data_IF_177487831310
#
_entry.id   IF_177487831310
#
_cell.length_a   1.000
_cell.length_b   1.000
_cell.length_c   1.000
_cell.angle_alpha   90.00
_cell.angle_beta   90.00
_cell.angle_gamma   90.00
#
_symmetry.space_group_name_H-M   'P 1'
#
loop_
_entity.id
_entity.type
_entity.pdbx_description
1 polymer ?
#
# COMPACT_ATOMS: atom_id res chain seq x y z
N UNK A 1 50.77 30.88 -4.69
CA UNK A 1 49.31 30.70 -3.45
C UNK A 1 48.70 29.71 -3.34
N UNK A 2 49.34 28.63 -3.25
CA UNK A 2 48.76 27.49 -2.84
C UNK A 2 48.51 26.73 -1.26
N UNK A 3 49.75 27.04 -0.43
CA UNK A 3 49.86 26.66 0.87
C UNK A 3 48.69 27.37 1.68
N UNK A 4 48.33 28.16 1.57
CA UNK A 4 47.13 28.52 2.75
C UNK A 4 45.94 27.48 2.86
N UNK A 5 45.36 27.71 1.35
CA UNK A 5 43.86 26.88 0.96
C UNK A 5 44.12 25.20 1.77
N UNK A 6 45.40 24.51 1.82
CA UNK A 6 45.31 23.27 2.48
C UNK A 6 45.29 23.46 4.44
N UNK A 7 45.78 24.49 4.42
CA UNK A 7 45.94 24.38 6.32
C UNK A 7 44.22 24.86 6.60
N UNK A 8 43.52 26.16 5.94
CA UNK A 8 41.86 26.01 6.15
C UNK A 8 40.97 24.86 6.59
N UNK A 9 41.66 24.33 4.81
CA UNK A 9 40.92 22.94 4.51
C UNK A 9 41.04 21.50 6.10
N UNK A 10 42.25 21.53 5.75
CA UNK A 10 42.75 20.78 7.47
C UNK A 10 41.77 21.31 8.52
N UNK A 11 41.86 22.40 9.34
CA UNK A 11 40.86 23.00 10.28
C UNK A 11 39.49 23.02 9.85
N UNK A 12 39.08 22.41 8.53
CA UNK A 12 37.39 22.10 8.64
C UNK A 12 37.53 20.95 8.45
N UNK A 13 38.30 20.38 8.14
CA UNK A 13 38.11 18.27 8.36
C UNK A 13 37.66 17.94 9.54
N UNK A 14 38.92 18.69 10.71
CA UNK A 14 39.05 18.33 11.97
C UNK A 14 37.96 19.25 13.04
N UNK A 15 37.23 20.12 12.41
CA UNK A 15 36.05 20.89 12.78
C UNK A 15 34.89 19.51 12.87
N UNK A 16 34.72 19.23 11.26
CA UNK A 16 34.16 18.20 11.12
C UNK A 16 34.05 16.91 12.25
N UNK A 17 34.98 16.42 12.16
CA UNK A 17 35.39 15.25 12.87
C UNK A 17 34.78 15.28 14.78
N UNK A 18 35.01 16.45 14.97
CA UNK A 18 34.67 17.06 16.48
C UNK A 18 32.70 17.11 16.22
N UNK A 19 32.19 17.87 15.74
CA UNK A 19 30.84 17.80 15.60
C UNK A 19 30.16 16.41 15.09
N UNK A 20 30.64 15.67 14.58
CA UNK A 20 30.34 14.37 14.35
C UNK A 20 30.52 13.29 15.60
N UNK A 21 31.74 13.05 16.38
CA UNK A 21 32.19 12.63 17.41
C UNK A 21 30.82 13.46 18.45
N UNK A 22 30.38 14.50 18.63
CA UNK A 22 29.40 14.93 19.69
C UNK A 22 28.11 14.50 19.00
N UNK A 23 27.60 14.21 17.87
CA UNK A 23 26.58 13.92 17.09
C UNK A 23 26.27 12.66 17.67
N UNK A 24 27.57 11.78 17.42
CA UNK A 24 27.17 10.40 17.99
C UNK A 24 26.97 9.92 19.24
N UNK A 25 27.38 11.10 20.55
CA UNK A 25 27.37 10.85 21.95
C UNK A 25 26.15 11.29 21.89
N UNK A 26 25.03 11.88 21.19
CA UNK A 26 23.61 12.61 21.52
C UNK A 26 22.82 11.52 21.19
N UNK A 27 23.22 10.89 20.25
CA UNK A 27 22.65 9.80 19.21
C UNK A 27 22.34 8.55 20.37
N UNK A 28 23.71 8.37 20.85
CA UNK A 28 24.00 7.45 22.06
C UNK A 28 23.50 7.43 23.36
N UNK A 29 23.26 8.51 23.75
CA UNK A 29 22.21 9.00 25.15
C UNK A 29 20.56 8.99 24.41
N UNK A 30 20.33 9.20 23.00
CA UNK A 30 18.91 9.03 23.01
C UNK A 30 18.78 8.23 22.83
N UNK A 31 19.29 7.14 22.34
CA UNK A 31 19.00 5.46 22.17
C UNK A 31 19.12 4.79 23.63
N UNK A 32 20.08 5.24 24.43
CA UNK A 32 19.94 4.82 26.02
C UNK A 32 18.55 5.18 26.93
N UNK A 33 18.17 6.66 26.59
CA UNK A 33 17.15 7.49 27.10
C UNK A 33 15.85 6.66 26.48
N UNK A 34 15.55 5.94 24.89
CA UNK A 34 15.01 5.40 24.65
C UNK A 34 14.54 3.84 24.85
N UNK A 35 15.37 3.20 25.43
CA UNK A 35 15.74 1.90 26.15
C UNK A 35 15.28 2.10 28.19
N UNK A 36 15.96 3.11 28.26
CA UNK A 36 15.19 3.56 30.11
C UNK A 36 14.13 3.91 29.59
N UNK A 37 13.32 4.40 28.93
CA UNK A 37 11.74 5.36 28.99
C UNK A 37 11.13 4.01 28.95
N UNK A 38 11.33 2.82 28.34
CA UNK A 38 10.85 1.71 28.58
C UNK A 38 10.88 0.95 29.60
N UNK A 39 11.48 0.84 30.58
CA UNK A 39 11.39 0.43 31.88
C UNK A 39 10.51 0.52 32.96
N UNK A 40 10.23 1.88 32.63
CA UNK A 40 8.86 2.51 33.97
C UNK A 40 7.39 2.79 33.35
N UNK A 41 6.87 2.50 33.59
CA UNK A 41 5.14 3.11 34.00
C UNK A 41 4.49 3.13 32.97
N UNK A 42 3.51 2.46 32.26
CA UNK A 42 1.87 2.01 32.20
C UNK A 42 1.99 0.80 31.12
N UNK A 43 0.92 -0.23 31.60
CA UNK A 43 0.50 -1.37 30.73
C UNK A 43 -0.15 -0.32 29.43
N UNK A 44 0.89 -1.13 28.35
CA UNK A 44 -0.37 -0.69 27.60
C UNK A 44 -1.29 -1.51 27.44
N UNK A 45 -2.95 -0.94 27.46
CA UNK A 45 -4.03 -1.40 27.01
C UNK A 45 -3.51 -1.61 25.26
N UNK A 46 -3.08 -1.22 24.67
CA UNK A 46 -2.86 -1.37 22.99
C UNK A 46 -2.21 -2.72 23.06
N UNK A 47 -2.77 -3.65 22.01
CA UNK A 47 -2.37 -4.95 21.93
C UNK A 47 -1.06 -5.12 21.19
N UNK A 48 -0.32 -5.57 22.39
CA UNK A 48 1.29 -5.87 22.03
C UNK A 48 0.92 -6.42 20.36
N UNK A 49 1.25 -5.74 19.22
CA UNK A 49 0.82 -6.39 17.63
C UNK A 49 2.50 -6.71 18.02
N UNK A 50 2.11 -8.26 17.71
CA UNK A 50 3.35 -9.36 17.89
C UNK A 50 3.56 -9.27 16.02
N UNK A 51 4.11 -8.49 15.99
CA UNK A 51 4.66 -8.54 14.58
C UNK A 51 6.17 -10.34 14.35
N UNK A 52 5.29 -11.02 14.46
CA UNK A 52 6.36 -12.26 13.80
C UNK A 52 7.05 -11.92 12.28
N UNK A 53 8.17 -12.18 12.85
CA UNK A 53 9.14 -11.69 11.86
C UNK A 53 9.20 -13.32 11.13
N UNK A 54 8.42 -12.65 9.91
CA UNK A 54 8.17 -13.96 9.30
C UNK A 54 9.63 -13.87 8.09
N UNK A 55 10.61 -14.69 9.33
CA UNK A 55 12.04 -14.72 8.58
C UNK A 55 12.10 -15.39 7.12
N UNK A 56 13.36 -14.93 6.93
CA UNK A 56 13.69 -15.53 4.90
C UNK A 56 13.54 -14.23 4.17
N UNK A 57 14.62 -14.15 3.52
CA UNK A 57 15.07 -13.61 1.97
C UNK A 57 13.22 -13.95 0.93
N UNK A 58 12.70 -13.30 1.12
CA UNK A 58 11.50 -13.76 0.14
C UNK A 58 12.00 -12.72 -1.26
N UNK A 59 12.00 -13.87 -2.14
CA UNK A 59 12.34 -13.27 -3.42
C UNK A 59 11.32 -12.92 -4.19
N UNK A 60 11.38 -12.38 -5.50
CA UNK A 60 10.40 -12.10 -6.43
C UNK A 60 10.88 -11.31 -7.52
N UNK A 61 11.10 -12.33 -8.81
CA UNK A 61 11.20 -11.82 -10.02
C UNK A 61 10.94 -10.61 -10.50
N UNK A 62 11.93 -10.05 -10.85
CA UNK A 62 12.42 -8.31 -11.19
C UNK A 62 11.04 -7.41 -12.02
N UNK A 63 10.73 -8.56 -13.26
CA UNK A 63 10.22 -7.83 -13.64
C UNK A 63 7.89 -8.12 -13.06
N UNK A 64 8.19 -8.83 -12.15
CA UNK A 64 7.20 -8.46 -11.65
C UNK A 64 6.91 -8.19 -10.48
N UNK A 65 7.79 -7.29 -10.22
CA UNK A 65 8.25 -6.15 -9.26
C UNK A 65 8.05 -4.83 -9.95
N UNK A 66 8.29 -4.70 -10.79
CA UNK A 66 8.03 -3.44 -11.93
C UNK A 66 6.29 -3.40 -12.06
N UNK A 67 6.28 -4.84 -12.84
CA UNK A 67 4.71 -4.89 -12.97
C UNK A 67 3.92 -4.39 -11.64
N UNK A 68 4.19 -4.31 -9.95
CA UNK A 68 3.49 -3.92 -8.97
C UNK A 68 4.00 -2.58 -8.86
N UNK A 69 4.91 -2.11 -9.08
CA UNK A 69 5.57 -0.39 -8.76
C UNK A 69 4.45 0.26 -8.83
N UNK A 70 4.33 1.38 -7.77
CA UNK A 70 3.62 2.34 -8.02
C UNK A 70 4.67 3.82 -9.42
N UNK A 71 3.45 4.05 -10.26
CA UNK A 71 4.31 4.90 -11.31
C UNK A 71 3.19 5.19 -12.50
N UNK A 72 3.36 6.34 -13.38
CA UNK A 72 2.18 6.53 -14.34
C UNK A 72 1.42 5.79 -15.21
N UNK A 73 1.70 4.34 -14.99
CA UNK A 73 0.68 3.30 -15.99
C UNK A 73 0.22 2.48 -14.84
N UNK A 74 0.60 2.74 -13.60
CA UNK A 74 -0.20 1.51 -12.39
C UNK A 74 -1.18 2.49 -11.49
N UNK A 75 -2.13 1.81 -11.21
CA UNK A 75 -3.49 2.58 -10.46
C UNK A 75 -2.62 2.35 -8.74
N UNK A 76 -2.88 3.82 -8.64
CA UNK A 76 -2.49 4.12 -6.42
C UNK A 76 -3.24 3.35 -5.77
N UNK A 77 -4.73 2.36 -6.45
CA UNK A 77 -4.87 1.62 -5.18
C UNK A 77 -4.70 0.70 -4.85
N UNK A 78 -4.45 0.58 -3.44
CA UNK A 78 -3.90 -1.15 -2.88
C UNK A 78 -4.50 -1.48 -1.49
N UNK A 79 -4.73 -2.40 -1.53
CA UNK A 79 -4.69 -3.01 -0.63
C UNK A 79 -4.33 -4.46 0.22
N UNK A 80 -4.22 -4.71 1.34
CA UNK A 80 -3.87 -5.97 2.15
C UNK A 80 -5.37 -6.61 2.57
N UNK A 81 -5.65 -7.91 3.03
CA UNK A 81 -6.63 -8.28 3.44
C UNK A 81 -6.38 -8.60 4.85
N UNK A 82 -7.23 -9.01 5.83
CA UNK A 82 -6.92 -8.77 7.20
C UNK A 82 -6.08 -10.03 7.60
N UNK A 83 -5.86 -10.63 6.48
CA UNK A 83 -5.06 -11.72 7.27
C UNK A 83 -3.22 -11.82 6.80
N UNK A 84 -3.18 -10.85 5.63
CA UNK A 84 -1.81 -10.45 5.66
C UNK A 84 -1.91 -11.28 4.19
N UNK A 85 -2.34 -12.36 4.14
CA UNK A 85 -1.70 -13.22 3.35
C UNK A 85 -1.79 -12.48 1.75
N UNK A 86 -2.70 -11.37 1.35
CA UNK A 86 -3.29 -11.21 -0.06
C UNK A 86 -2.96 -9.34 -0.35
N UNK A 87 -1.84 -9.32 -1.22
CA UNK A 87 -2.04 -8.03 -1.74
C UNK A 87 -2.41 -7.40 -2.63
N UNK A 88 -3.87 -6.77 -2.76
CA UNK A 88 -4.29 -6.26 -3.94
C UNK A 88 -3.95 -4.87 -4.67
N UNK A 89 -3.59 -4.59 -5.65
CA UNK A 89 -2.66 -3.45 -6.66
C UNK A 89 -3.80 -3.26 -7.99
N UNK A 90 -4.07 -2.11 -8.12
CA UNK A 90 -4.50 -1.44 -9.21
C UNK A 90 -3.33 -1.23 -10.04
N UNK A 91 -3.72 -1.59 -11.75
CA UNK A 91 -2.96 -2.13 -12.63
C UNK A 91 -3.11 -1.65 -14.05
N UNK A 92 -2.66 -1.42 -14.57
CA UNK A 92 -3.06 -1.34 -16.30
C UNK A 92 -2.68 -2.20 -16.52
N UNK A 93 -3.96 -2.97 -17.47
CA UNK A 93 -3.79 -4.59 -17.57
C UNK A 93 -2.61 -4.64 -18.94
N UNK A 94 -1.42 -4.71 -18.84
CA UNK A 94 -0.78 -4.73 -20.33
C UNK A 94 -1.05 -5.93 -20.91
N UNK A 95 -1.90 -7.29 -20.44
CA UNK A 95 -2.29 -7.85 -21.80
C UNK A 95 -3.31 -7.14 -22.92
N UNK A 96 -2.53 -7.24 -24.12
CA UNK A 96 -2.76 -7.08 -25.73
C UNK A 96 -4.46 -7.38 -25.97
N UNK A 97 -5.16 -7.85 -25.04
CA UNK A 97 -6.40 -8.32 -25.43
C UNK A 97 -7.59 -7.83 -24.90
N UNK A 98 -7.53 -7.05 -23.81
CA UNK A 98 -8.31 -6.48 -22.89
C UNK A 98 -8.22 -4.84 -23.03
N UNK A 99 -9.00 -4.48 -24.54
CA UNK A 99 -8.83 -3.08 -25.49
C UNK A 99 -10.13 -2.44 -24.52
N UNK A 100 -11.17 -3.71 -23.94
CA UNK A 100 -12.46 -2.94 -23.61
C UNK A 100 -12.14 -2.42 -21.88
N UNK A 101 -11.36 -3.66 -21.38
CA UNK A 101 -10.70 -2.95 -19.80
C UNK A 101 -9.35 -3.01 -19.38
N UNK A 102 -8.63 -1.97 -20.12
CA UNK A 102 -7.62 -1.44 -19.71
C UNK A 102 -7.01 -1.46 -18.62
N UNK A 103 -7.86 -1.43 -17.51
CA UNK A 103 -7.65 -1.57 -15.71
C UNK A 103 -7.83 -2.48 -15.50
N UNK A 104 -7.02 -3.26 -14.26
CA UNK A 104 -7.43 -4.29 -13.41
C UNK A 104 -6.88 -4.34 -11.94
N UNK A 105 -7.07 -5.42 -11.55
CA UNK A 105 -6.57 -5.58 -10.12
C UNK A 105 -5.66 -6.89 -10.34
N UNK A 106 -4.61 -6.87 -10.01
CA UNK A 106 -3.67 -8.18 -9.60
C UNK A 106 -3.42 -8.20 -8.21
N UNK A 107 -3.51 -9.24 -7.72
CA UNK A 107 -3.49 -10.12 -6.78
C UNK A 107 -1.99 -10.03 -6.12
N UNK A 108 -1.59 -10.30 -5.10
CA UNK A 108 -0.25 -10.85 -4.91
C UNK A 108 -0.05 -11.70 -3.66
N UNK A 109 -0.11 -13.26 -3.82
CA UNK A 109 -0.37 -14.17 -2.90
C UNK A 109 1.38 -14.29 -2.06
N UNK A 110 0.76 -13.73 -0.57
CA UNK A 110 1.88 -14.05 0.34
C UNK A 110 2.16 -14.84 1.42
N UNK A 111 2.90 -16.11 0.92
CA UNK A 111 3.22 -17.40 1.64
C UNK A 111 4.46 -17.06 2.75
N UNK A 112 4.31 -18.19 3.12
CA UNK A 112 6.12 -17.90 3.88
C UNK A 112 7.18 -18.00 3.60
N UNK A 113 7.16 -18.50 2.13
CA UNK A 113 8.38 -19.20 1.39
C UNK A 113 8.39 -18.18 -0.27
N UNK A 114 7.58 -17.57 -0.75
CA UNK A 114 7.18 -17.10 -1.81
C UNK A 114 6.13 -16.50 -2.47
N UNK A 115 6.65 -15.02 -3.20
CA UNK A 115 5.72 -14.38 -3.63
C UNK A 115 4.77 -14.72 -4.74
N UNK A 116 3.60 -14.94 -4.76
CA UNK A 116 2.77 -15.42 -5.93
C UNK A 116 2.25 -14.66 -6.56
N UNK A 117 2.22 -13.87 -8.21
CA UNK A 117 1.54 -12.97 -8.55
C UNK A 117 0.95 -13.65 -9.51
N UNK A 118 -0.87 -13.18 -8.80
CA UNK A 118 -1.71 -14.11 -10.07
C UNK A 118 -1.86 -13.37 -11.35
N UNK A 119 -2.64 -13.58 -12.38
CA UNK A 119 -3.10 -13.11 -13.06
C UNK A 119 -4.13 -11.37 -13.19
N UNK A 120 -3.66 -10.50 -14.27
CA UNK A 120 -4.58 -9.12 -13.74
C UNK A 120 -5.86 -9.56 -14.08
N UNK A 121 -6.63 -8.96 -13.06
CA UNK A 121 -8.23 -9.25 -13.09
C UNK A 121 -8.54 -7.75 -14.16
N UNK A 122 -8.95 -7.65 -15.19
CA UNK A 122 -9.73 -6.77 -16.05
C UNK A 122 -11.13 -6.44 -15.67
N UNK A 123 -11.05 -5.64 -14.59
CA UNK A 123 -12.44 -5.21 -14.07
C UNK A 123 -13.02 -3.63 -14.69
N UNK A 124 -11.82 -2.83 -14.53
CA UNK A 124 -12.26 -1.62 -15.06
C UNK A 124 -11.90 -0.60 -16.48
N UNK A 125 -12.58 0.18 -16.96
CA UNK A 125 -12.30 1.09 -17.86
C UNK A 125 -11.28 2.18 -17.80
N UNK A 126 -11.03 2.59 -16.14
CA UNK A 126 -10.14 3.82 -16.39
C UNK A 126 -9.44 3.10 -15.10
N UNK A 127 -8.45 4.25 -14.36
CA UNK A 127 -7.19 3.69 -13.27
C UNK A 127 -8.40 3.20 -12.24
N UNK A 128 -7.79 2.45 -11.61
CA UNK A 128 -8.45 2.08 -10.25
C UNK A 128 -7.76 2.98 -9.29
N UNK A 129 -9.05 3.43 -8.15
CA UNK A 129 -8.64 4.61 -7.16
C UNK A 129 -8.99 3.99 -5.87
N UNK A 130 -9.62 2.73 -5.94
CA UNK A 130 -10.27 1.93 -5.02
C UNK A 130 -10.31 0.97 -4.45
N UNK A 131 -9.94 0.07 -4.09
CA UNK A 131 -9.19 -1.20 -3.92
C UNK A 131 -9.07 -1.88 -2.36
N UNK A 132 -10.14 -2.47 -1.80
CA UNK A 132 -10.82 -2.85 -0.63
C UNK A 132 -11.01 -4.03 -0.53
N UNK A 133 -10.19 -4.87 0.29
CA UNK A 133 -10.75 -6.18 1.06
C UNK A 133 -11.86 -6.46 1.69
N UNK A 134 -12.84 -7.44 1.55
CA UNK A 134 -13.67 -7.38 2.88
C UNK A 134 -13.28 -8.16 4.06
N UNK A 135 -13.20 -7.68 5.09
CA UNK A 135 -13.66 -7.72 6.50
C UNK A 135 -13.47 -8.87 6.78
N UNK A 136 -15.03 -9.08 6.23
CA UNK A 136 -15.82 -10.66 6.67
C UNK A 136 -15.63 -11.55 5.54
N UNK A 137 -14.72 -11.62 4.59
CA UNK A 137 -14.26 -12.84 3.46
C UNK A 137 -12.94 -11.78 2.49
N UNK A 138 -12.15 -12.81 2.86
CA UNK A 138 -10.78 -12.47 2.16
C UNK A 138 -10.93 -12.41 0.35
N UNK A 139 -11.82 -13.53 0.10
CA UNK A 139 -11.81 -13.61 -1.14
C UNK A 139 -12.76 -12.71 -2.19
N UNK A 140 -13.36 -11.62 -1.26
CA UNK A 140 -13.97 -10.40 -1.86
C UNK A 140 -13.55 -9.13 -1.94
N UNK A 141 -13.85 -8.35 -2.75
CA UNK A 141 -13.18 -7.16 -3.20
C UNK A 141 -13.77 -6.21 -3.60
N UNK A 142 -13.62 -5.27 -3.38
CA UNK A 142 -14.14 -3.63 -3.81
C UNK A 142 -13.40 -3.26 -4.35
N UNK A 143 -13.71 -3.23 -5.72
CA UNK A 143 -13.22 -2.19 -6.69
C UNK A 143 -13.91 -0.79 -6.98
N UNK A 144 -13.42 0.64 -7.11
CA UNK A 144 -13.80 1.68 -8.34
C UNK A 144 -12.35 2.60 -8.51
N UNK A 145 -13.30 3.29 -9.63
CA UNK A 145 -12.42 4.44 -10.24
C UNK A 145 -12.74 5.23 -11.48
N UNK A 146 -12.07 5.91 -12.14
CA UNK A 146 -12.37 6.87 -12.79
C UNK A 146 -13.39 6.54 -14.46
N UNK A 147 -13.45 5.15 -14.21
CA UNK A 147 -14.93 4.57 -15.27
C UNK A 147 -16.09 4.79 -14.32
N UNK A 148 -16.15 5.54 -13.30
CA UNK A 148 -17.61 5.88 -12.33
C UNK A 148 -18.57 4.57 -12.22
N UNK A 149 -17.33 3.53 -11.59
CA UNK A 149 -18.31 2.00 -11.49
C UNK A 149 -17.87 1.69 -10.43
N UNK A 150 -18.28 1.06 -9.63
CA UNK A 150 -17.91 0.05 -8.28
C UNK A 150 -18.12 -0.99 -8.62
N UNK A 151 -17.59 -1.95 -8.70
CA UNK A 151 -17.20 -3.18 -8.91
C UNK A 151 -16.79 -4.21 -7.23
N UNK A 152 -17.58 -5.30 -6.81
CA UNK A 152 -17.63 -5.98 -5.92
C UNK A 152 -17.28 -7.66 -6.51
N UNK A 153 -15.89 -7.80 -6.33
CA UNK A 153 -16.06 -9.12 -7.22
C UNK A 153 -15.08 -10.11 -5.95
N UNK A 154 -14.98 -11.75 -6.75
CA UNK A 154 -14.27 -12.25 -6.18
C UNK A 154 -13.45 -13.21 -6.94
N UNK A 155 -12.13 -13.40 -6.80
CA UNK A 155 -11.43 -14.44 -7.72
C UNK A 155 -11.14 -13.92 -8.99
N UNK A 156 -12.02 -12.26 -9.29
CA UNK A 156 -11.65 -11.76 -10.36
C UNK A 156 -13.38 -11.91 -11.41
N UNK A 157 -13.57 -12.58 -10.48
CA UNK A 157 -15.72 -12.91 -11.58
C UNK A 157 -16.45 -11.99 -10.42
N UNK A 158 -16.64 -10.72 -11.62
CA UNK A 158 -17.99 -9.64 -11.34
C UNK A 158 -19.27 -10.38 -10.30
N UNK A 159 -18.85 -10.11 -9.05
CA UNK A 159 -20.58 -10.11 -8.61
C UNK A 159 -21.35 -9.53 -9.11
N UNK A 160 -21.19 -7.67 -8.26
CA UNK A 160 -21.90 -6.82 -8.31
C UNK A 160 -21.11 -5.79 -8.77
N UNK A 161 -21.77 -4.82 -9.82
CA UNK A 161 -21.64 -4.11 -9.95
C UNK A 161 -22.89 -2.93 -10.39
N UNK A 162 -21.65 -1.27 -9.88
CA UNK A 162 -23.30 0.06 -9.69
C UNK A 162 -22.51 0.81 -10.56
N UNK A 163 -23.18 1.65 -11.44
CA UNK A 163 -22.57 3.03 -12.01
C UNK A 163 -23.05 3.95 -10.70
N UNK A 164 -21.87 4.94 -10.50
CA UNK A 164 -21.71 5.71 -9.75
C UNK A 164 -23.35 7.34 -10.09
N UNK A 165 -24.00 7.20 -9.01
CA UNK A 165 -24.87 8.37 -9.36
C UNK A 165 -24.06 9.96 -9.79
N UNK A 166 -24.78 10.51 -11.31
CA UNK A 166 -24.04 11.85 -11.70
C UNK A 166 -22.85 11.53 -12.26
N UNK A 167 -22.59 10.21 -12.76
CA UNK A 167 -21.49 9.98 -13.21
C UNK A 167 -20.28 10.49 -12.80
N UNK A 168 -19.90 10.80 -11.52
CA UNK A 168 -18.95 11.19 -10.47
C UNK A 168 -17.82 9.51 -10.62
N UNK A 169 -16.71 9.88 -11.00
CA UNK A 169 -15.72 8.66 -10.31
C UNK A 169 -15.91 8.60 -8.83
N UNK A 170 -15.25 7.20 -8.52
CA UNK A 170 -15.14 6.52 -7.20
C UNK A 170 -13.85 6.91 -7.26
N UNK A 171 -13.56 7.85 -5.65
CA UNK A 171 -12.24 7.96 -5.51
C UNK A 171 -12.02 7.52 -4.19
N UNK A 172 -13.01 7.40 -3.47
CA UNK A 172 -13.02 6.13 -1.76
C UNK A 172 -14.21 5.33 -1.69
N UNK A 173 -13.80 4.41 -0.84
CA UNK A 173 -14.37 2.82 -0.38
C UNK A 173 -14.32 2.47 0.30
N UNK A 174 -15.43 1.76 0.99
CA UNK A 174 -15.57 0.63 2.30
C UNK A 174 -16.42 -0.43 2.30
N UNK A 175 -16.09 -1.33 3.33
CA UNK A 175 -17.09 -2.40 3.91
C UNK A 175 -17.38 -1.43 4.53
N UNK A 176 -19.01 -1.66 4.91
CA UNK A 176 -19.80 -1.05 6.13
C UNK A 176 -20.56 -2.49 7.02
N UNK A 177 -20.97 -3.44 6.08
CA UNK A 177 -21.38 -4.77 6.58
C UNK A 177 -21.09 -5.96 5.71
N UNK A 178 -21.11 -7.49 6.20
CA UNK A 178 -20.84 -8.43 5.28
C UNK A 178 -21.67 -8.04 3.80
N UNK A 179 -22.39 -7.49 3.77
CA UNK A 179 -22.95 -7.24 2.37
C UNK A 179 -23.73 -5.58 2.46
N UNK A 180 -22.55 -4.66 2.38
CA UNK A 180 -22.71 -3.58 2.66
C UNK A 180 -21.47 -2.76 1.67
N UNK A 181 -21.60 -2.46 1.10
CA UNK A 181 -20.20 -1.26 0.63
C UNK A 181 -21.02 0.16 0.50
N UNK A 182 -19.66 1.18 1.31
CA UNK A 182 -19.73 2.42 0.72
C UNK A 182 -18.80 3.11 -0.49
N UNK A 183 -19.01 3.64 -1.04
CA UNK A 183 -18.52 4.97 -2.45
C UNK A 183 -18.63 5.97 -2.23
N UNK A 184 -17.35 6.83 -2.12
CA UNK A 184 -17.29 7.91 -2.31
C UNK A 184 -16.55 8.93 -3.40
N UNK A 185 -17.34 10.07 -3.76
CA UNK A 185 -16.65 10.99 -4.64
C UNK A 185 -15.72 12.14 -4.02
N UNK A 186 -14.93 12.58 -4.56
CA UNK A 186 -14.43 13.71 -4.63
C UNK A 186 -14.88 14.83 -3.60
N UNK A 187 -16.43 14.91 -4.12
CA UNK A 187 -17.64 16.05 -3.36
C UNK A 187 -17.80 15.05 -2.82
N UNK A 188 -18.18 15.00 -1.42
CA UNK A 188 -18.69 14.10 -0.43
C UNK A 188 -20.72 13.32 -0.76
N UNK A 189 -20.23 12.60 -1.54
CA UNK A 189 -21.76 11.96 -2.01
C UNK A 189 -21.57 10.40 -1.30
N UNK A 190 -21.89 9.95 -0.47
CA UNK A 190 -21.60 8.53 0.30
C UNK A 190 -22.90 8.00 -0.53
N UNK A 191 -22.72 7.24 -1.12
CA UNK A 191 -23.38 5.93 -1.47
C UNK A 191 -23.07 4.47 -0.78
N UNK A 192 -24.24 4.06 -0.04
CA UNK A 192 -24.16 2.98 0.58
C UNK A 192 -24.97 2.01 -0.54
N UNK A 193 -24.77 0.47 -0.69
CA UNK A 193 -25.40 -0.41 -1.70
C UNK A 193 -25.01 -1.55 -0.77
N UNK A 194 -26.24 -2.63 -0.66
CA UNK A 194 -26.65 -3.87 -0.35
C UNK A 194 -26.75 -4.71 -1.71
N UNK A 195 -26.07 -5.81 -1.54
CA UNK A 195 -25.84 -6.89 -2.32
C UNK A 195 -26.57 -8.09 -1.20
N UNK A 196 -27.24 -8.70 -2.02
CA UNK A 196 -28.69 -9.77 -1.44
C UNK A 196 -27.94 -10.88 -2.47
#
# INVERSE_FOLDING_TARGET
>A
MLRNSNAALHIRVSGLEVELAKKDRELTELIKRLQEGKSAGSAPLAPQLIVQQRGGRMFMNPERKEALAPGGVNADARAMDFNGEYWAVGVACSQARNIFSPFGIRILTISRQEFKLRECYPLHNGRSRVVVFSPFESSLLLSGGEDKRAVVSVDGAIRHQWRMPNEKPVWTGCWTAANKVSGGSLFVHIVQREFV
#
